data_IF_167853820200
#
_entry.id   IF_167853820200
#
_cell.length_a   1.000
_cell.length_b   1.000
_cell.length_c   1.000
_cell.angle_alpha   90.00
_cell.angle_beta   90.00
_cell.angle_gamma   90.00
#
_symmetry.space_group_name_H-M   'P 1'
#
loop_
_entity.id
_entity.type
_entity.pdbx_description
1 polymer ?
#
# COMPACT_ATOMS: atom_id res chain seq x y z
N UNK A 1 2.17 24.88 -6.04
CA UNK A 1 2.47 23.23 -6.71
C UNK A 1 1.22 22.44 -6.29
N UNK A 2 1.76 21.89 -5.05
CA UNK A 2 0.91 20.87 -3.71
C UNK A 2 -0.95 21.21 -4.18
N UNK A 3 -1.03 22.79 -4.01
CA UNK A 3 -2.81 23.20 -4.03
C UNK A 3 -3.01 23.01 -5.26
N UNK A 4 -2.61 23.55 -6.60
CA UNK A 4 -3.07 23.41 -7.78
C UNK A 4 -3.35 21.73 -8.17
N UNK A 5 -2.33 20.74 -7.87
CA UNK A 5 -2.82 19.74 -8.35
C UNK A 5 -3.29 19.11 -7.50
N UNK A 6 -3.86 19.30 -5.82
CA UNK A 6 -5.13 18.87 -5.60
C UNK A 6 -6.34 19.36 -5.74
N UNK A 7 -6.59 20.58 -6.09
CA UNK A 7 -7.57 21.25 -7.19
C UNK A 7 -7.89 20.11 -8.62
N UNK A 8 -6.94 20.08 -9.09
CA UNK A 8 -7.18 19.52 -10.59
C UNK A 8 -7.88 18.35 -10.12
N UNK A 9 -6.86 17.48 -9.27
CA UNK A 9 -7.23 15.67 -8.88
C UNK A 9 -8.84 15.55 -8.10
N UNK A 10 -9.50 17.09 -7.65
CA UNK A 10 -10.80 16.92 -6.85
C UNK A 10 -11.61 17.53 -7.70
N UNK A 11 -11.51 17.53 -9.15
CA UNK A 11 -12.01 17.79 -10.51
C UNK A 11 -12.32 16.52 -11.39
N UNK A 12 -11.12 15.82 -11.16
CA UNK A 12 -11.35 14.36 -11.48
C UNK A 12 -12.63 13.26 -11.29
N UNK A 13 -13.49 12.67 -11.81
CA UNK A 13 -14.59 11.79 -11.34
C UNK A 13 -13.62 11.01 -10.20
N UNK A 14 -14.33 10.60 -9.24
CA UNK A 14 -13.92 9.27 -8.05
C UNK A 14 -13.62 7.77 -8.57
N UNK A 15 -12.02 7.42 -9.02
CA UNK A 15 -11.83 6.06 -9.67
C UNK A 15 -12.37 5.30 -8.73
N UNK A 16 -13.34 4.14 -9.42
CA UNK A 16 -13.96 2.84 -8.62
C UNK A 16 -12.67 1.97 -7.84
N UNK A 17 -13.01 1.44 -7.34
CA UNK A 17 -12.26 0.42 -6.62
C UNK A 17 -11.73 -0.61 -7.50
N UNK A 18 -10.56 -1.04 -7.25
CA UNK A 18 -10.01 -2.31 -8.38
C UNK A 18 -11.07 -3.58 -8.03
N UNK A 19 -11.23 -4.26 -9.04
CA UNK A 19 -11.94 -5.82 -8.59
C UNK A 19 -10.91 -6.41 -7.65
N UNK A 20 -10.82 -7.19 -6.56
CA UNK A 20 -10.46 -7.98 -6.15
C UNK A 20 -9.88 -6.93 -4.21
N UNK A 21 -10.14 -5.99 -4.66
CA UNK A 21 -9.59 -5.15 -3.67
C UNK A 21 -10.39 -4.87 -2.52
N UNK A 22 -11.48 -4.52 -2.57
CA UNK A 22 -12.39 -5.13 -1.66
C UNK A 22 -12.34 -6.19 -0.48
N UNK A 23 -12.28 -7.23 -1.68
CA UNK A 23 -12.62 -8.50 -0.75
C UNK A 23 -11.55 -9.22 -0.28
N UNK A 24 -10.34 -8.59 -0.95
CA UNK A 24 -8.80 -9.04 0.05
C UNK A 24 -8.66 -8.60 1.53
N UNK A 25 -9.05 -7.13 0.93
CA UNK A 25 -8.57 -6.57 2.49
C UNK A 25 -10.12 -6.89 3.66
N UNK A 26 -11.03 -7.28 3.00
CA UNK A 26 -11.63 -7.99 4.10
C UNK A 26 -11.45 -9.09 4.47
N UNK A 27 -10.83 -10.06 3.61
CA UNK A 27 -10.51 -11.22 4.07
C UNK A 27 -8.98 -10.36 5.30
N UNK A 28 -8.48 -10.20 5.19
CA UNK A 28 -6.79 -9.35 5.82
C UNK A 28 -7.91 -8.98 7.36
N UNK A 29 -8.70 -8.26 7.15
CA UNK A 29 -9.74 -7.89 8.60
C UNK A 29 -10.02 -8.90 9.52
N UNK A 30 -10.12 -9.93 9.09
CA UNK A 30 -11.38 -10.94 9.43
C UNK A 30 -10.18 -12.48 9.71
N UNK A 31 -8.99 -11.92 9.51
CA UNK A 31 -7.95 -12.84 9.83
C UNK A 31 -7.44 -11.83 10.98
N UNK A 32 -7.76 -11.25 11.11
CA UNK A 32 -7.11 -10.08 12.49
C UNK A 32 -6.26 -9.64 12.03
N UNK A 33 -5.29 -9.24 11.05
CA UNK A 33 -4.47 -8.89 10.61
C UNK A 33 -4.29 -7.04 10.33
N UNK A 34 -3.38 -6.06 10.79
CA UNK A 34 -3.00 -5.06 11.45
C UNK A 34 -2.94 -4.66 9.67
N UNK A 35 -3.99 -3.81 8.99
CA UNK A 35 -3.79 -2.79 7.94
C UNK A 35 -3.37 -1.26 8.19
N UNK A 36 -1.93 -1.13 7.36
CA UNK A 36 -1.34 0.21 7.26
C UNK A 36 -1.73 0.79 6.03
N UNK A 37 -1.97 2.48 5.98
CA UNK A 37 -1.83 3.03 4.74
C UNK A 37 -0.74 3.77 4.63
N UNK A 38 0.84 3.64 3.57
CA UNK A 38 1.60 4.48 4.07
C UNK A 38 1.60 5.17 2.56
N UNK A 39 1.45 6.67 2.39
CA UNK A 39 1.24 7.33 1.22
C UNK A 39 1.97 8.66 1.23
N UNK A 40 2.38 8.78 0.20
CA UNK A 40 4.02 10.18 -0.18
C UNK A 40 2.70 11.47 -0.25
N UNK A 41 1.23 11.07 0.14
CA UNK A 41 0.26 12.61 -0.53
C UNK A 41 -0.01 12.77 1.05
N UNK A 42 0.35 14.27 0.86
CA UNK A 42 -0.16 14.74 1.55
C UNK A 42 -1.70 15.56 2.33
N UNK A 43 -2.93 14.93 1.19
CA UNK A 43 -3.91 15.18 0.94
C UNK A 43 -4.37 14.77 2.39
N UNK A 44 -4.94 16.17 3.08
CA UNK A 44 -6.57 15.60 4.08
C UNK A 44 -7.60 14.84 3.51
N UNK A 45 -8.47 15.04 2.47
CA UNK A 45 -9.31 14.38 1.90
C UNK A 45 -8.73 12.76 1.69
N UNK A 46 -7.71 12.07 1.77
CA UNK A 46 -7.44 11.18 1.64
C UNK A 46 -8.05 10.37 2.63
N UNK A 47 -8.48 10.35 3.25
CA UNK A 47 -8.56 9.17 4.37
C UNK A 47 -10.60 9.04 4.25
N UNK A 48 -10.91 10.36 4.10
CA UNK A 48 -12.16 10.09 3.43
C UNK A 48 -12.47 9.45 2.29
N UNK A 49 -11.68 10.12 0.96
CA UNK A 49 -11.97 8.84 0.16
C UNK A 49 -11.74 7.16 0.57
N UNK A 50 -10.65 6.72 1.12
CA UNK A 50 -10.33 5.66 1.51
C UNK A 50 -11.88 5.09 2.66
N UNK A 51 -12.36 6.16 3.17
CA UNK A 51 -13.29 5.43 4.10
C UNK A 51 -14.74 5.13 3.21
N UNK A 52 -14.53 5.78 2.13
CA UNK A 52 -15.74 5.94 1.54
C UNK A 52 -15.79 4.27 0.25
N UNK A 53 -14.33 4.67 0.03
CA UNK A 53 -13.94 3.15 -0.81
C UNK A 53 -14.25 1.60 -0.11
N UNK A 54 -13.22 1.98 1.25
CA UNK A 54 -13.02 0.99 2.04
C UNK A 54 -13.54 1.04 3.48
N UNK A 55 -14.95 1.44 3.64
CA UNK A 55 -15.59 1.66 4.90
C UNK A 55 -14.95 0.50 6.36
N UNK A 56 -14.67 1.37 7.08
CA UNK A 56 -14.54 0.49 8.22
C UNK A 56 -13.33 -0.49 8.20
N UNK A 57 -12.49 -0.39 7.13
CA UNK A 57 -11.16 -1.09 6.77
C UNK A 57 -9.97 -0.36 7.19
N UNK A 58 -9.70 1.02 7.43
CA UNK A 58 -8.70 1.66 7.93
C UNK A 58 -8.85 2.84 8.62
N UNK A 59 -7.71 2.92 9.85
CA UNK A 59 -7.62 3.96 10.58
C UNK A 59 -7.20 4.90 10.36
N UNK A 60 -6.93 6.11 11.26
CA UNK A 60 -6.44 7.59 10.92
C UNK A 60 -5.09 6.88 11.25
N UNK A 61 -5.21 6.52 12.70
CA UNK A 61 -3.81 6.61 13.66
C UNK A 61 -3.06 5.28 13.32
N UNK A 62 -3.20 4.66 12.24
CA UNK A 62 -2.00 3.53 11.41
C UNK A 62 -1.74 4.28 10.11
N UNK A 63 -1.77 5.48 9.70
CA UNK A 63 -1.72 5.70 8.16
C UNK A 63 -0.16 6.57 8.38
N UNK A 64 0.71 6.41 7.54
CA UNK A 64 1.93 7.27 7.17
C UNK A 64 1.45 8.05 6.11
N UNK A 65 1.99 9.79 6.15
CA UNK A 65 1.63 10.72 4.90
C UNK A 65 2.49 11.28 4.65
N UNK A 66 2.75 12.05 3.97
CA UNK A 66 3.47 13.38 3.58
C UNK A 66 4.11 14.14 5.01
N UNK A 67 3.42 14.08 5.65
CA UNK A 67 3.31 15.22 6.94
C UNK A 67 4.46 14.12 7.89
N UNK A 68 4.39 12.89 8.18
CA UNK A 68 5.02 12.32 8.94
C UNK A 68 6.67 11.81 8.91
N UNK A 69 6.92 12.02 7.42
CA UNK A 69 8.08 11.56 6.77
C UNK A 69 9.01 13.26 6.55
N UNK A 70 10.37 12.77 6.41
CA UNK A 70 11.14 13.52 6.13
C UNK A 70 11.68 13.46 4.25
N UNK A 71 11.98 11.73 4.29
CA UNK A 71 12.16 11.36 3.34
C UNK A 71 10.43 10.45 2.55
N UNK A 72 11.07 10.64 1.20
CA UNK A 72 10.07 9.93 0.19
C UNK A 72 10.59 8.81 -0.35
N UNK A 73 9.70 7.84 -0.77
CA UNK A 73 9.63 6.73 -1.29
C UNK A 73 10.61 7.32 -2.77
N UNK A 74 12.31 6.62 -3.14
CA UNK A 74 12.60 5.34 -2.71
C UNK A 74 12.92 5.19 -1.38
N UNK A 75 13.15 6.48 -0.83
CA UNK A 75 13.49 5.93 0.86
C UNK A 75 12.87 5.08 1.75
N UNK A 76 13.48 4.28 2.54
CA UNK A 76 13.00 3.00 3.14
C UNK A 76 12.06 4.31 4.50
N UNK A 77 12.22 5.55 5.10
CA UNK A 77 11.50 6.08 6.04
C UNK A 77 10.03 6.12 5.77
N UNK A 78 9.44 6.11 4.95
CA UNK A 78 7.79 5.38 5.17
C UNK A 78 7.22 4.49 5.46
N UNK A 79 7.85 2.97 5.42
CA UNK A 79 7.72 1.97 5.74
C UNK A 79 8.34 1.24 7.18
N UNK A 80 9.54 2.26 7.81
CA UNK A 80 10.45 2.28 9.11
C UNK A 80 9.59 2.91 10.04
N UNK A 81 8.73 4.03 9.67
CA UNK A 81 7.65 5.03 10.40
C UNK A 81 6.42 3.80 10.59
N UNK A 82 6.42 3.59 9.27
CA UNK A 82 4.61 2.57 9.66
C UNK A 82 5.41 1.55 10.83
N UNK A 83 6.07 0.59 10.80
CA UNK A 83 6.78 -0.17 11.54
C UNK A 83 6.36 0.26 12.89
N UNK A 84 7.12 1.54 12.89
CA UNK A 84 7.00 2.18 14.61
C UNK A 84 5.80 2.47 15.01
N UNK A 85 4.83 2.96 14.09
CA UNK A 85 3.41 3.12 14.49
C UNK A 85 2.81 1.83 14.66
N UNK A 86 3.18 1.10 14.22
CA UNK A 86 2.25 -0.25 14.47
C UNK A 86 3.17 -1.09 15.65
N UNK A 87 3.90 -1.22 16.14
CA UNK A 87 4.64 -1.26 16.38
C UNK A 87 5.23 -3.28 16.24
N UNK A 88 5.51 -3.68 15.05
CA UNK A 88 6.01 -4.41 14.41
C UNK A 88 7.31 -4.59 13.69
N UNK A 89 7.74 -5.40 13.47
CA UNK A 89 9.24 -5.77 12.83
C UNK A 89 9.22 -6.43 11.81
N UNK A 90 10.32 -5.94 10.57
CA UNK A 90 10.10 -6.23 8.89
C UNK A 90 9.86 -7.66 8.95
N UNK A 91 9.95 -8.74 9.58
CA UNK A 91 9.68 -9.60 9.49
C UNK A 91 8.00 -10.32 9.57
N UNK A 92 7.43 -9.22 10.28
CA UNK A 92 6.07 -9.68 10.62
C UNK A 92 5.16 -8.85 9.69
N UNK A 93 5.76 -7.82 9.04
CA UNK A 93 5.11 -7.17 7.55
C UNK A 93 5.27 -7.77 6.43
N UNK A 94 3.98 -7.22 5.47
CA UNK A 94 4.46 -7.97 4.39
C UNK A 94 3.72 -5.64 3.62
N UNK A 95 4.50 -5.60 2.78
CA UNK A 95 3.98 -4.33 1.96
C UNK A 95 3.72 -4.68 0.63
N UNK A 96 1.93 -4.18 0.43
CA UNK A 96 1.50 -4.44 -1.27
C UNK A 96 2.02 -2.90 -1.52
N UNK A 97 2.44 -3.19 -2.78
CA UNK A 97 2.85 -1.63 -4.10
C UNK A 97 2.33 -2.34 -5.70
N UNK A 98 2.23 -1.02 -6.11
CA UNK A 98 2.12 -0.75 -7.22
C UNK A 98 3.33 -0.32 -8.00
N UNK A 99 3.77 0.83 -7.61
CA UNK A 99 4.80 1.34 -8.09
C UNK A 99 6.01 1.30 -8.11
N UNK A 100 7.44 1.49 -8.68
CA UNK A 100 9.02 0.40 -8.51
C UNK A 100 9.48 1.63 -7.47
N UNK A 101 9.33 2.85 -7.41
CA UNK A 101 9.72 3.56 -6.01
C UNK A 101 9.16 3.13 -4.84
N UNK A 102 8.07 2.52 -4.64
CA UNK A 102 7.88 1.91 -3.12
C UNK A 102 8.15 0.74 -2.81
N UNK A 103 8.24 -0.23 -3.97
CA UNK A 103 8.70 -1.65 -3.78
C UNK A 103 10.21 -1.46 -3.35
N UNK A 104 10.90 -0.96 -3.92
CA UNK A 104 12.37 0.01 -3.63
C UNK A 104 12.18 0.37 -2.15
N UNK A 105 11.05 1.60 -1.84
CA UNK A 105 11.27 1.85 -0.71
C UNK A 105 10.75 0.82 0.91
N UNK A 106 9.74 -0.27 0.39
CA UNK A 106 9.87 -1.63 1.07
C UNK A 106 10.75 -2.64 1.50
N UNK A 107 11.51 -2.87 0.00
CA UNK A 107 13.01 -3.57 0.26
C UNK A 107 13.76 -2.94 0.91
N UNK A 108 14.15 -1.93 0.77
CA UNK A 108 15.01 -0.87 1.38
C UNK A 108 15.04 -1.13 3.09
N UNK A 109 13.72 -1.58 3.26
CA UNK A 109 12.85 -1.16 5.04
C UNK A 109 13.48 -2.85 5.47
N UNK A 110 13.45 -3.69 4.76
CA UNK A 110 13.65 -5.12 5.10
C UNK A 110 12.36 -5.96 5.27
N UNK A 111 11.39 -5.28 4.28
CA UNK A 111 9.84 -6.25 4.86
C UNK A 111 10.09 -6.57 3.32
N UNK A 112 9.21 -8.10 3.45
CA UNK A 112 8.63 -8.83 2.18
C UNK A 112 7.63 -7.84 1.44
N UNK A 113 8.26 -7.50 -0.02
CA UNK A 113 7.50 -6.69 -0.78
C UNK A 113 6.81 -7.19 -2.01
N UNK A 114 5.44 -7.75 -1.69
CA UNK A 114 4.54 -7.84 -2.97
C UNK A 114 4.30 -7.01 -3.96
N UNK A 115 4.85 -7.04 -5.09
CA UNK A 115 3.96 -6.26 -6.16
C UNK A 115 2.63 -6.08 -6.99
N UNK A 116 1.77 -5.26 -7.30
CA UNK A 116 0.94 -5.69 -8.06
C UNK A 116 0.43 -5.02 -8.61
N UNK A 117 1.11 -5.65 -10.19
CA UNK A 117 0.83 -4.68 -11.63
C UNK A 117 -0.46 -4.21 -12.10
N UNK A 118 -0.99 -2.94 -11.43
CA UNK A 118 -1.89 -2.83 -11.80
C UNK A 118 -2.47 -1.62 -13.30
N UNK A 119 -0.51 -1.12 -13.51
CA UNK A 119 -0.69 -0.04 -14.33
C UNK A 119 0.22 -0.60 -15.39
N UNK A 120 0.60 0.42 -16.18
CA UNK A 120 1.06 -0.28 -17.62
C UNK A 120 2.73 -0.27 -17.75
N UNK A 121 2.48 -0.52 -16.55
CA UNK A 121 4.59 -0.87 -16.61
C UNK A 121 4.96 -2.47 -17.02
N UNK A 122 5.87 -2.62 -17.24
CA UNK A 122 6.51 -4.12 -17.58
C UNK A 122 6.75 -4.65 -16.53
N UNK A 123 6.32 -6.34 -16.21
CA UNK A 123 7.08 -6.01 -15.00
C UNK A 123 8.12 -6.75 -14.74
N UNK A 124 9.34 -6.41 -15.57
CA UNK A 124 10.77 -6.19 -15.11
C UNK A 124 11.03 -5.51 -14.15
N UNK A 125 10.36 -3.93 -14.71
CA UNK A 125 10.39 -2.58 -13.71
C UNK A 125 10.27 -2.95 -12.34
N UNK A 126 9.28 -3.79 -12.08
CA UNK A 126 9.09 -4.01 -10.21
C UNK A 126 9.85 -4.93 -10.02
N UNK A 127 10.44 -6.29 -10.48
CA UNK A 127 11.49 -7.32 -10.24
C UNK A 127 12.45 -6.54 -10.36
N UNK A 128 13.35 -5.31 -11.31
CA UNK A 128 14.38 -4.80 -10.76
C UNK A 128 14.63 -3.82 -9.44
N UNK A 129 13.03 -3.24 -9.17
CA UNK A 129 12.69 -2.69 -7.73
C UNK A 129 13.05 -3.26 -6.27
N UNK A 130 12.99 -5.08 -6.93
CA UNK A 130 13.67 -6.05 -5.80
C UNK A 130 12.21 -6.77 -5.05
N UNK A 131 11.33 -6.35 -5.58
CA UNK A 131 9.68 -7.10 -5.64
C UNK A 131 10.01 -8.56 -5.15
N UNK A 132 9.46 -9.03 -3.95
CA UNK A 132 9.56 -10.27 -4.28
C UNK A 132 8.59 -11.12 -4.35
N UNK A 133 7.49 -11.32 -4.38
CA UNK A 133 6.36 -11.46 -5.32
C UNK A 133 5.43 -10.49 -5.97
N UNK A 134 4.55 -11.15 -7.23
CA UNK A 134 3.94 -9.84 -8.03
C UNK A 134 2.78 -10.84 -8.54
N UNK A 135 2.12 -9.85 -9.00
CA UNK A 135 0.73 -10.23 -9.30
C UNK A 135 0.31 -9.23 -10.06
N UNK A 136 -0.40 -9.42 -11.60
CA UNK A 136 -0.92 -8.64 -12.23
C UNK A 136 -2.45 -7.75 -12.16
N UNK A 137 -2.89 -8.46 -10.85
CA UNK A 137 -4.56 -7.87 -10.48
C UNK A 137 -4.63 -8.40 -9.27
N UNK A 138 -5.16 -6.82 -8.10
CA UNK A 138 -5.53 -7.31 -7.02
C UNK A 138 -6.61 -8.38 -6.66
N UNK A 139 -7.44 -9.04 -8.27
CA UNK A 139 -7.95 -10.69 -7.71
C UNK A 139 -6.77 -11.55 -7.95
N UNK A 140 -6.12 -11.62 -8.48
CA UNK A 140 -4.71 -12.73 -8.69
C UNK A 140 -4.18 -12.71 -7.41
N UNK A 141 -4.29 -11.43 -6.41
CA UNK A 141 -3.80 -10.97 -4.99
C UNK A 141 -4.50 -11.95 -4.14
N UNK A 142 -5.77 -11.52 -4.30
CA UNK A 142 -6.77 -12.06 -3.36
C UNK A 142 -7.10 -13.95 -3.53
N UNK A 143 -6.97 -13.75 -4.51
CA UNK A 143 -7.01 -15.61 -4.70
C UNK A 143 -5.79 -16.18 -4.14
N UNK A 144 -4.56 -15.46 -4.39
CA UNK A 144 -3.41 -16.09 -3.87
C UNK A 144 -3.21 -16.20 -1.81
N UNK A 145 -3.95 -14.83 -1.47
CA UNK A 145 -3.96 -14.64 -0.07
C UNK A 145 -3.84 -15.72 0.77
N UNK A 146 -4.75 -16.94 1.09
CA UNK A 146 -4.79 -17.87 1.87
C UNK A 146 -3.01 -18.57 1.55
N UNK A 147 -2.65 -18.99 0.38
CA UNK A 147 -1.36 -19.46 0.26
C UNK A 147 -0.54 -18.31 1.02
N UNK A 148 -0.36 -17.78 0.66
CA UNK A 148 0.28 -16.35 1.39
C UNK A 148 0.62 -16.19 2.45
N UNK A 149 -0.87 -16.26 3.55
CA UNK A 149 -0.45 -16.59 4.79
C UNK A 149 -0.39 -17.74 5.70
N UNK A 150 -0.37 -18.53 4.82
CA UNK A 150 0.27 -19.85 5.32
C UNK A 150 1.64 -19.77 5.03
N UNK A 151 2.35 -19.27 3.97
CA UNK A 151 3.63 -18.87 3.90
C UNK A 151 4.43 -18.38 4.98
N UNK A 152 3.99 -17.51 5.84
CA UNK A 152 4.49 -16.48 6.57
C UNK A 152 4.04 -16.64 8.32
N UNK A 153 3.09 -17.23 8.22
CA UNK A 153 3.13 -18.26 10.02
C UNK A 153 4.04 -19.14 10.26
#
# INVERSE_FOLDING_TARGET
>A
IYAAKAEEFNKCPEAPRMPGAWEVVQKIKTDGITRMVVTGSGQVSLLERLNRNFPGIFRKELMVTAFDIKYGKPNPDPYLMALEKGGFRPNETIVIENAPLGVQAGVAAGIFTIAVNTGPLPDQVLWEAGANLLFHSMNEFNEAWEEIKKAVD
#
